data_IF_246215150572
#
_entry.id   IF_246215150572
#
_cell.length_a   1.000
_cell.length_b   1.000
_cell.length_c   1.000
_cell.angle_alpha   90.00
_cell.angle_beta   90.00
_cell.angle_gamma   90.00
#
_symmetry.space_group_name_H-M   'P 1'
#
loop_
_entity.id
_entity.type
_entity.pdbx_description
1 polymer ?
#
# COMPACT_ATOMS: atom_id res chain seq x y z
N UNK A 1 3.22 -35.99 45.24
CA UNK A 1 3.73 -35.40 44.33
C UNK A 1 3.19 -35.14 43.08
N UNK A 2 2.83 -33.72 42.41
CA UNK A 2 1.94 -33.45 41.04
C UNK A 2 3.00 -33.84 40.14
N UNK A 3 3.09 -34.72 39.61
CA UNK A 3 3.71 -34.69 38.34
C UNK A 3 3.27 -33.53 37.21
N UNK A 4 4.76 -32.40 37.17
CA UNK A 4 4.67 -31.44 36.08
C UNK A 4 4.06 -32.28 34.74
N UNK A 5 3.46 -31.62 33.89
CA UNK A 5 3.42 -31.77 32.83
C UNK A 5 4.32 -31.60 32.13
N UNK A 6 5.11 -32.52 30.75
CA UNK A 6 6.37 -31.63 30.21
C UNK A 6 5.84 -30.18 28.79
N UNK A 7 6.11 -30.09 29.60
CA UNK A 7 5.80 -28.66 28.64
C UNK A 7 6.92 -28.47 27.69
N UNK A 8 5.54 -28.58 26.62
CA UNK A 8 6.07 -28.47 25.40
C UNK A 8 6.30 -27.40 24.98
N UNK A 9 7.75 -27.12 24.83
CA UNK A 9 8.83 -26.11 24.33
C UNK A 9 8.22 -25.46 23.11
N UNK A 10 7.93 -24.40 22.95
CA UNK A 10 7.51 -23.65 21.33
C UNK A 10 8.56 -24.18 20.32
N UNK A 11 8.28 -24.13 19.03
CA UNK A 11 9.50 -24.00 18.50
C UNK A 11 10.66 -23.28 18.39
N UNK A 12 10.22 -21.77 18.49
CA UNK A 12 11.15 -20.65 18.58
C UNK A 12 12.10 -20.89 19.97
N UNK A 13 12.07 -21.52 21.18
CA UNK A 13 12.44 -22.04 21.59
C UNK A 13 13.22 -22.95 21.93
N UNK A 14 13.40 -23.89 20.67
CA UNK A 14 14.08 -25.23 20.83
C UNK A 14 15.09 -24.87 20.34
N UNK A 15 16.46 -25.00 20.99
CA UNK A 15 18.10 -24.85 20.41
C UNK A 15 18.60 -26.20 20.34
N UNK A 16 18.04 -27.08 20.32
CA UNK A 16 18.84 -28.53 20.17
C UNK A 16 18.77 -29.20 18.43
N UNK A 17 17.89 -28.87 17.82
CA UNK A 17 17.94 -29.26 16.51
C UNK A 17 18.29 -27.73 15.79
N UNK A 18 19.04 -28.05 14.48
CA UNK A 18 20.23 -27.12 13.83
C UNK A 18 18.61 -26.65 13.16
N UNK A 19 17.84 -25.92 13.81
CA UNK A 19 17.01 -24.80 12.72
C UNK A 19 17.99 -23.68 13.03
N UNK A 20 18.22 -23.95 11.36
CA UNK A 20 18.64 -22.89 10.57
C UNK A 20 17.81 -21.93 10.98
N UNK A 21 18.22 -20.54 11.49
CA UNK A 21 17.66 -19.45 11.66
C UNK A 21 16.15 -18.89 10.91
N UNK A 22 15.40 -19.40 10.11
CA UNK A 22 13.97 -19.65 9.29
C UNK A 22 14.27 -21.18 8.66
N UNK A 23 13.47 -22.19 8.79
CA UNK A 23 13.43 -22.99 8.07
C UNK A 23 12.72 -22.77 6.85
N UNK A 24 12.46 -21.46 6.47
CA UNK A 24 11.69 -21.01 4.98
C UNK A 24 13.07 -20.30 4.20
N UNK A 25 14.21 -20.41 5.21
CA UNK A 25 15.57 -20.37 4.46
C UNK A 25 16.39 -21.48 4.63
N UNK A 26 16.33 -22.46 4.80
CA UNK A 26 17.60 -23.40 4.94
C UNK A 26 18.21 -24.44 3.53
N UNK A 27 17.19 -23.70 2.93
CA UNK A 27 17.16 -24.31 1.35
C UNK A 27 17.72 -23.62 0.51
N UNK A 28 17.71 -21.99 0.70
CA UNK A 28 17.66 -20.89 -0.87
C UNK A 28 19.24 -21.30 -1.29
N UNK A 29 19.35 -22.02 -2.58
CA UNK A 29 20.80 -21.83 -3.15
C UNK A 29 20.27 -20.92 -4.47
N UNK A 30 20.92 -19.69 -4.05
CA UNK A 30 20.42 -18.63 -5.60
C UNK A 30 20.71 -17.32 -4.45
N UNK A 31 20.46 -16.06 -5.29
CA UNK A 31 20.35 -14.78 -4.82
C UNK A 31 19.67 -14.67 -3.73
N UNK A 32 19.72 -14.87 -2.05
CA UNK A 32 18.96 -14.61 -1.05
C UNK A 32 19.99 -13.10 -0.65
N UNK A 33 18.84 -12.02 -0.53
CA UNK A 33 19.59 -11.52 0.22
C UNK A 33 18.47 -10.98 1.47
N UNK A 34 19.47 -11.78 2.51
CA UNK A 34 19.25 -11.55 3.71
C UNK A 34 19.89 -10.22 3.79
N UNK A 35 19.97 -10.46 5.50
CA UNK A 35 19.97 -9.03 6.49
C UNK A 35 21.13 -8.31 5.99
N UNK A 36 20.40 -6.63 5.95
CA UNK A 36 20.72 -6.09 4.64
C UNK A 36 22.37 -5.88 4.75
N UNK A 37 22.58 -6.95 3.65
CA UNK A 37 23.83 -5.78 2.91
C UNK A 37 22.54 -5.16 2.22
N UNK A 38 23.40 -4.03 1.65
CA UNK A 38 22.42 -2.66 1.18
C UNK A 38 22.23 -3.69 -0.59
N UNK A 39 22.16 -4.71 -0.45
CA UNK A 39 22.37 -5.51 -1.98
C UNK A 39 21.22 -5.83 -2.58
N UNK A 40 19.81 -5.33 -1.95
CA UNK A 40 18.48 -5.44 -2.56
C UNK A 40 18.66 -4.21 -3.91
N UNK A 41 19.03 -5.40 -4.81
CA UNK A 41 19.66 -4.43 -6.51
C UNK A 41 17.80 -3.97 -6.87
N UNK A 42 17.92 -3.08 -6.95
CA UNK A 42 16.54 -2.02 -7.61
C UNK A 42 15.87 -2.79 -8.34
N UNK A 43 15.06 -3.96 -8.07
CA UNK A 43 13.99 -4.62 -9.32
C UNK A 43 13.54 -3.44 -10.43
N UNK A 44 14.03 -3.23 -11.18
CA UNK A 44 13.33 -2.25 -12.40
C UNK A 44 12.32 -2.82 -13.13
N UNK A 45 10.97 -2.99 -13.32
CA UNK A 45 10.70 -3.83 -14.60
C UNK A 45 9.10 -2.77 -14.91
N UNK A 46 8.93 -3.13 -16.43
CA UNK A 46 8.32 -2.58 -17.26
C UNK A 46 6.90 -2.96 -17.04
N UNK A 47 5.62 -3.15 -16.28
CA UNK A 47 4.49 -4.05 -16.50
C UNK A 47 3.83 -3.77 -17.75
N UNK A 48 2.57 -4.65 -18.07
CA UNK A 48 1.91 -4.42 -18.82
C UNK A 48 1.01 -3.46 -19.18
N UNK A 49 0.93 -2.80 -18.22
CA UNK A 49 0.11 -1.22 -18.33
C UNK A 49 1.31 -0.42 -18.88
N UNK A 50 2.71 -1.14 -19.26
CA UNK A 50 3.73 0.20 -19.38
C UNK A 50 4.00 1.08 -18.65
N UNK A 51 4.03 0.99 -17.05
CA UNK A 51 4.36 1.40 -15.87
C UNK A 51 5.86 1.07 -15.63
N UNK A 52 6.61 1.59 -15.18
CA UNK A 52 8.29 1.47 -14.68
C UNK A 52 7.76 1.22 -13.47
N UNK A 53 7.62 0.01 -12.70
CA UNK A 53 8.25 -0.09 -11.70
C UNK A 53 9.45 -0.64 -10.70
N UNK A 54 10.19 0.30 -10.14
CA UNK A 54 10.80 -0.39 -9.26
C UNK A 54 11.00 0.04 -7.60
N UNK A 55 11.63 -1.30 -7.50
CA UNK A 55 11.75 -1.21 -5.42
C UNK A 55 10.59 -1.45 -5.37
N UNK A 56 10.41 -3.03 -5.00
CA UNK A 56 9.24 -3.96 -4.27
C UNK A 56 9.86 -4.08 -2.51
N UNK A 57 8.34 -3.32 -1.91
CA UNK A 57 8.87 -3.90 -0.36
C UNK A 57 8.69 -5.14 0.15
N UNK A 58 9.80 -5.43 0.74
CA UNK A 58 10.15 -6.79 1.39
C UNK A 58 8.83 -6.93 2.46
N UNK A 59 7.87 -6.98 2.59
CA UNK A 59 6.50 -7.21 3.37
C UNK A 59 6.80 -8.43 4.57
N UNK A 60 7.15 -9.47 3.56
CA UNK A 60 7.64 -10.69 4.27
C UNK A 60 8.96 -10.89 5.27
N UNK A 61 10.12 -9.54 5.10
CA UNK A 61 11.03 -9.50 5.84
C UNK A 61 11.25 -8.43 6.48
N UNK A 62 10.10 -7.46 7.03
CA UNK A 62 10.01 -6.36 7.24
C UNK A 62 9.94 -6.47 8.91
N UNK A 63 11.24 -6.43 9.90
CA UNK A 63 10.67 -6.28 10.82
C UNK A 63 10.41 -5.29 11.75
N UNK A 64 9.93 -3.86 11.10
CA UNK A 64 9.19 -2.26 11.72
C UNK A 64 7.80 -1.96 10.46
N UNK A 65 7.54 -1.18 11.40
CA UNK A 65 6.17 -0.89 10.95
C UNK A 65 6.11 0.09 10.11
N UNK A 66 7.71 0.60 9.76
CA UNK A 66 8.27 2.00 8.59
C UNK A 66 9.23 1.24 7.45
N UNK A 67 8.62 0.90 6.39
CA UNK A 67 9.57 0.92 5.23
C UNK A 67 10.27 1.44 5.51
N UNK A 68 11.94 1.33 5.37
CA UNK A 68 12.69 2.04 4.73
C UNK A 68 12.84 2.83 3.70
N UNK A 69 13.73 3.45 3.12
CA UNK A 69 12.65 5.09 2.08
C UNK A 69 13.58 3.89 0.84
N UNK A 70 14.56 3.59 0.64
CA UNK A 70 15.68 2.71 -0.06
C UNK A 70 14.78 1.31 -0.44
N UNK A 71 13.99 0.93 0.54
CA UNK A 71 12.68 0.07 -0.08
C UNK A 71 11.48 -0.06 -0.32
N UNK A 72 10.95 1.98 0.16
CA UNK A 72 9.89 2.23 -0.63
C UNK A 72 9.63 1.54 -2.11
N UNK A 73 8.40 0.96 -2.36
CA UNK A 73 8.13 0.81 -3.86
C UNK A 73 8.07 2.64 -4.16
N UNK A 74 7.96 2.15 -5.82
CA UNK A 74 7.45 2.91 -7.17
C UNK A 74 7.26 2.73 -7.98
N UNK A 75 6.16 4.08 -8.39
CA UNK A 75 5.63 3.19 -9.77
C UNK A 75 5.76 4.20 -10.14
N UNK A 76 6.17 4.56 -12.09
CA UNK A 76 6.10 5.75 -12.37
C UNK A 76 5.23 5.49 -14.34
N UNK A 77 4.22 6.01 -13.88
CA UNK A 77 3.60 6.26 -15.30
C UNK A 77 4.16 6.99 -16.72
N UNK A 78 5.23 7.97 -16.28
CA UNK A 78 5.48 8.63 -17.15
C UNK A 78 7.39 8.76 -17.01
N UNK A 79 8.11 9.31 -17.56
CA UNK A 79 10.07 9.47 -17.57
C UNK A 79 10.08 10.25 -16.51
N UNK A 80 10.68 10.03 -15.68
CA UNK A 80 10.96 10.97 -14.36
C UNK A 80 11.33 12.18 -14.46
N UNK A 81 10.94 13.33 -14.34
CA UNK A 81 11.04 14.66 -14.99
C UNK A 81 12.41 14.98 -13.89
N UNK A 82 13.08 16.31 -14.89
CA UNK A 82 13.98 16.53 -14.12
C UNK A 82 13.71 17.27 -12.78
N UNK A 83 15.37 17.26 -12.22
CA UNK A 83 15.77 17.34 -10.55
C UNK A 83 15.08 19.06 -10.42
N UNK A 84 13.96 19.19 -9.69
CA UNK A 84 13.74 20.69 -9.43
C UNK A 84 14.31 21.15 -8.05
N UNK A 85 15.49 22.03 -7.72
CA UNK A 85 15.96 22.72 -6.30
C UNK A 85 14.94 22.79 -5.94
N UNK A 86 14.95 22.94 -4.50
CA UNK A 86 14.08 23.37 -3.38
C UNK A 86 13.87 25.06 -3.71
N UNK A 87 14.59 25.46 -4.07
CA UNK A 87 14.67 27.24 -4.43
C UNK A 87 14.18 27.17 -5.82
N UNK A 88 14.01 26.49 -6.71
CA UNK A 88 13.37 26.72 -8.01
C UNK A 88 11.73 26.11 -8.32
N UNK A 89 11.42 25.39 -6.87
CA UNK A 89 10.31 25.03 -7.00
C UNK A 89 9.66 25.87 -6.35
N UNK A 90 7.94 26.09 -7.33
CA UNK A 90 7.22 26.59 -6.98
C UNK A 90 5.38 25.87 -7.08
N UNK A 91 5.02 25.81 -6.37
CA UNK A 91 3.10 25.49 -6.28
C UNK A 91 2.40 26.63 -6.48
N UNK A 92 1.44 26.13 -8.12
CA UNK A 92 0.47 26.87 -8.18
C UNK A 92 -0.81 26.66 -7.58
N UNK A 93 -1.89 27.87 -7.35
CA UNK A 93 -3.26 27.42 -6.69
C UNK A 93 -4.07 28.17 -7.33
N UNK A 94 -4.66 27.81 -8.02
CA UNK A 94 -5.38 28.60 -8.77
C UNK A 94 -6.91 28.10 -9.30
N UNK A 95 -7.61 28.81 -10.23
CA UNK A 95 -8.91 28.00 -10.97
C UNK A 95 -10.52 28.96 -9.69
N UNK A 96 -10.86 28.09 -9.39
CA UNK A 96 -12.30 28.42 -8.38
C UNK A 96 -11.63 28.97 -7.18
N UNK A 97 -11.28 29.85 -7.06
CA UNK A 97 -10.59 30.77 -5.92
C UNK A 97 -10.84 32.04 -5.41
N UNK A 98 -10.66 32.71 -4.41
CA UNK A 98 -10.88 34.18 -4.54
C UNK A 98 -9.59 34.61 -4.51
N UNK A 99 -8.21 33.89 -4.28
CA UNK A 99 -6.77 34.30 -4.84
C UNK A 99 -5.62 33.31 -4.97
N UNK A 100 -5.48 33.19 -6.61
CA UNK A 100 -4.26 32.39 -7.00
C UNK A 100 -3.04 32.93 -5.83
N UNK A 101 -2.46 31.46 -5.68
CA UNK A 101 -1.00 31.83 -5.36
C UNK A 101 -0.18 30.88 -5.79
N UNK A 102 0.96 31.32 -5.93
CA UNK A 102 2.37 30.91 -6.08
C UNK A 102 2.97 30.74 -4.71
N UNK A 103 3.43 29.49 -4.42
CA UNK A 103 4.32 29.39 -3.17
C UNK A 103 6.09 28.73 -3.52
N UNK A 104 6.52 29.65 -2.85
CA UNK A 104 8.11 28.37 -3.13
C UNK A 104 7.97 27.48 -2.15
N UNK A 105 8.90 26.86 -2.05
CA UNK A 105 9.06 25.84 -1.21
C UNK A 105 9.41 26.37 0.06
N UNK A 106 10.17 27.51 0.87
CA UNK A 106 10.39 28.05 1.67
C UNK A 106 8.68 28.84 2.87
N UNK A 107 8.16 29.00 1.53
CA UNK A 107 6.53 29.86 1.68
C UNK A 107 5.14 28.90 2.16
N UNK A 108 5.74 27.95 1.79
CA UNK A 108 5.04 26.29 1.64
C UNK A 108 5.13 25.77 2.77
N UNK A 109 6.06 25.72 3.47
CA UNK A 109 6.95 25.06 5.18
C UNK A 109 6.54 26.22 6.24
N UNK A 110 6.08 27.81 5.88
CA UNK A 110 5.27 28.69 6.99
C UNK A 110 3.84 27.92 7.64
N UNK A 111 3.36 27.31 6.52
CA UNK A 111 2.27 26.76 7.14
C UNK A 111 2.01 25.70 8.28
N UNK A 112 1.28 25.65 9.27
CA UNK A 112 1.34 24.58 10.14
C UNK A 112 1.75 23.02 9.47
N UNK A 113 2.65 22.36 10.19
CA UNK A 113 2.89 21.47 9.74
C UNK A 113 2.27 19.84 10.11
N UNK A 114 2.68 19.18 9.48
CA UNK A 114 1.79 17.85 9.77
C UNK A 114 2.42 16.38 9.58
N UNK A 115 2.54 15.71 10.54
CA UNK A 115 3.63 13.91 10.04
C UNK A 115 1.95 13.25 10.49
N UNK A 116 2.31 12.40 8.98
CA UNK A 116 0.93 11.62 8.79
C UNK A 116 1.67 10.27 8.76
N UNK A 117 1.16 8.81 9.25
CA UNK A 117 1.75 7.80 9.31
C UNK A 117 0.74 7.05 8.39
N UNK A 118 0.79 6.26 7.46
CA UNK A 118 0.19 5.65 6.06
C UNK A 118 0.91 4.45 5.65
N UNK A 119 0.31 3.33 5.61
CA UNK A 119 -0.09 2.27 4.37
C UNK A 119 -0.18 3.13 2.88
N UNK A 120 0.90 2.67 1.77
CA UNK A 120 0.45 3.23 0.85
C UNK A 120 0.32 1.78 -0.16
N UNK A 121 -0.79 1.76 -0.88
CA UNK A 121 -0.91 0.10 -1.60
C UNK A 121 -1.03 0.81 -2.99
N UNK A 122 -0.50 0.62 -4.24
CA UNK A 122 -0.98 0.55 -5.30
C UNK A 122 -1.99 -0.49 -5.68
N UNK A 123 -2.87 0.28 -6.27
CA UNK A 123 -4.59 -0.64 -6.54
C UNK A 123 -3.81 -1.83 -7.38
N UNK A 124 -2.40 -1.96 -8.44
CA UNK A 124 -2.86 -3.27 -8.80
C UNK A 124 -1.27 -4.29 -8.10
N UNK A 125 -1.70 -3.84 -6.65
CA UNK A 125 -0.50 -4.33 -5.79
C UNK A 125 -1.89 -5.99 -6.08
N UNK A 126 -0.72 -7.09 -6.01
CA UNK A 126 -1.52 -8.50 -5.87
C UNK A 126 -2.54 -9.02 -7.17
N UNK A 127 -2.72 -7.81 -7.91
CA UNK A 127 -2.98 -7.93 -9.10
C UNK A 127 -3.00 -9.36 -9.85
N UNK A 128 -1.96 -10.44 -9.76
CA UNK A 128 -1.87 -11.39 -10.18
C UNK A 128 -2.92 -12.65 -9.27
N UNK A 129 -3.30 -12.53 -7.84
CA UNK A 129 -4.37 -13.06 -7.21
C UNK A 129 -5.68 -13.26 -7.87
N UNK A 130 -6.25 -11.73 -8.84
CA UNK A 130 -7.36 -11.92 -9.43
C UNK A 130 -7.41 -13.18 -10.18
N UNK A 131 -6.32 -13.66 -10.97
CA UNK A 131 -5.89 -15.13 -11.80
C UNK A 131 -6.32 -16.43 -10.91
N UNK A 132 -5.73 -16.38 -10.11
CA UNK A 132 -5.64 -17.19 -8.78
C UNK A 132 -7.06 -17.78 -8.50
N UNK A 133 -7.78 -16.51 -8.07
CA UNK A 133 -9.10 -16.64 -7.58
C UNK A 133 -10.04 -17.04 -8.56
N UNK A 134 -9.44 -16.86 -10.27
CA UNK A 134 -10.73 -17.60 -11.15
C UNK A 134 -9.95 -19.20 -11.60
N UNK A 135 -8.94 -19.81 -11.10
CA UNK A 135 -8.15 -20.87 -10.95
C UNK A 135 -7.49 -20.79 -12.75
N UNK A 136 -7.13 -19.72 -13.22
CA UNK A 136 -6.27 -18.85 -14.31
C UNK A 136 -5.20 -19.11 -14.26
N UNK A 137 -4.77 -19.36 -12.86
CA UNK A 137 -3.17 -19.22 -13.07
C UNK A 137 -2.69 -19.77 -11.46
N UNK A 138 -1.16 -20.23 -11.53
CA UNK A 138 -1.19 -21.42 -9.86
C UNK A 138 -1.11 -19.75 -8.91
N UNK A 139 -0.86 -20.41 -7.09
CA UNK A 139 -0.76 -19.88 -6.38
C UNK A 139 0.35 -18.46 -6.60
N UNK A 140 0.32 -17.28 -6.88
CA UNK A 140 0.88 -16.27 -6.46
C UNK A 140 1.84 -16.40 -5.04
N UNK A 141 3.06 -15.28 -5.39
CA UNK A 141 3.95 -15.79 -4.07
C UNK A 141 4.22 -14.38 -3.67
N UNK A 142 3.46 -13.38 -2.80
CA UNK A 142 3.86 -12.04 -2.33
C UNK A 142 5.54 -12.20 -1.48
N UNK A 143 6.12 -12.94 -1.70
CA UNK A 143 7.27 -13.44 -1.17
C UNK A 143 8.11 -13.27 -2.61
N UNK A 144 7.92 -13.75 -3.26
CA UNK A 144 9.30 -13.32 -4.68
C UNK A 144 8.20 -12.39 -5.57
N UNK A 145 7.04 -11.53 -5.51
CA UNK A 145 6.29 -11.22 -6.24
C UNK A 145 6.90 -9.72 -5.15
N UNK A 146 6.81 -9.83 -4.28
CA UNK A 146 7.11 -8.87 -3.47
C UNK A 146 6.23 -6.90 -3.67
N UNK A 147 5.20 -7.33 -2.98
CA UNK A 147 4.44 -6.57 -3.19
C UNK A 147 4.40 -4.53 -3.06
N UNK A 148 3.51 -4.25 -3.83
CA UNK A 148 3.50 -3.04 -4.40
C UNK A 148 3.08 -1.85 -3.55
N UNK A 149 3.53 -1.99 -2.21
CA UNK A 149 2.74 -1.88 -0.82
C UNK A 149 3.83 -1.39 0.25
N UNK A 150 4.04 -0.10 0.53
CA UNK A 150 4.96 0.25 2.13
C UNK A 150 3.76 0.98 3.00
N UNK A 151 4.40 1.43 4.00
CA UNK A 151 4.28 2.14 5.02
C UNK A 151 5.03 3.16 5.86
N UNK A 152 5.18 4.14 5.56
CA UNK A 152 5.83 5.41 5.90
C UNK A 152 5.39 6.13 7.02
N UNK A 153 6.25 7.17 7.64
CA UNK A 153 5.97 8.48 8.49
C UNK A 153 6.43 9.75 7.16
N UNK A 154 5.13 10.25 6.94
CA UNK A 154 5.05 11.64 5.95
C UNK A 154 5.09 13.02 6.64
N UNK A 155 6.10 14.14 6.57
CA UNK A 155 6.10 15.02 6.85
C UNK A 155 5.66 16.35 5.67
N UNK A 156 4.50 17.50 6.13
CA UNK A 156 4.18 18.09 4.57
C UNK A 156 3.39 19.02 5.34
N UNK A 157 2.48 19.94 4.76
CA UNK A 157 1.54 21.05 5.14
C UNK A 157 0.05 19.92 4.43
N UNK A 158 -1.18 20.37 5.73
CA UNK A 158 -2.23 20.14 5.23
C UNK A 158 -2.70 20.43 4.28
N UNK A 159 -3.20 20.37 3.02
CA UNK A 159 -3.55 20.84 1.69
C UNK A 159 -4.95 21.46 1.94
N UNK A 160 -5.52 21.50 3.16
CA UNK A 160 -6.50 22.02 3.43
C UNK A 160 -6.38 23.88 4.09
N UNK A 161 -5.17 23.25 4.72
CA UNK A 161 -4.18 24.82 4.97
C UNK A 161 -3.94 25.70 3.78
N UNK A 162 -3.49 25.15 2.53
CA UNK A 162 -3.26 26.08 1.51
C UNK A 162 -4.64 26.44 0.73
N UNK A 163 -5.61 25.52 0.65
CA UNK A 163 -7.07 25.57 0.18
C UNK A 163 -7.99 26.88 0.61
N UNK A 164 -7.86 26.82 2.23
CA UNK A 164 -8.00 28.04 3.22
C UNK A 164 -7.81 29.31 2.45
N UNK A 165 -6.01 29.70 2.54
CA UNK A 165 -5.43 30.66 2.12
C UNK A 165 -5.68 30.89 0.91
N UNK A 166 -6.19 30.11 0.19
CA UNK A 166 -6.25 30.91 -1.75
C UNK A 166 -7.93 31.20 -1.57
N UNK A 167 -8.44 30.59 -0.70
CA UNK A 167 -9.99 31.26 -0.26
C UNK A 167 -10.75 30.67 -1.20
N UNK A 168 -11.68 29.41 -0.65
CA UNK A 168 -12.85 28.27 -1.29
C UNK A 168 -13.84 29.47 -1.25
N UNK A 169 -14.97 28.82 -2.19
CA UNK A 169 -16.13 29.61 -2.17
C UNK A 169 -17.24 27.89 -2.35
N UNK A 170 -18.23 27.97 -2.16
CA UNK A 170 -19.35 26.96 -2.51
C UNK A 170 -19.17 26.17 -3.67
N UNK A 171 -18.53 26.93 -5.06
CA UNK A 171 -18.39 26.32 -6.13
C UNK A 171 -17.01 25.89 -6.25
N UNK A 172 -16.03 25.75 -5.03
CA UNK A 172 -14.82 24.99 -4.90
C UNK A 172 -15.25 23.75 -4.59
N UNK A 173 -15.53 22.70 -5.72
CA UNK A 173 -16.10 21.66 -5.83
C UNK A 173 -14.66 20.31 -5.72
N UNK A 174 -14.08 20.04 -6.31
CA UNK A 174 -13.32 19.56 -6.76
C UNK A 174 -11.65 19.85 -6.75
N UNK A 175 -10.10 19.50 -6.27
CA UNK A 175 -8.87 19.63 -6.57
C UNK A 175 -7.75 18.69 -8.05
N UNK A 176 -7.80 19.58 -8.87
CA UNK A 176 -7.17 18.96 -9.73
C UNK A 176 -5.20 18.78 -9.39
N UNK A 177 -4.64 17.89 -8.62
CA UNK A 177 -3.46 18.33 -8.62
C UNK A 177 -2.70 17.42 -10.13
N UNK A 178 -1.86 18.51 -9.97
CA UNK A 178 -0.72 18.14 -11.67
C UNK A 178 0.39 17.69 -10.97
N UNK A 179 1.28 16.86 -11.44
CA UNK A 179 2.92 16.36 -11.71
C UNK A 179 3.72 16.74 -12.52
N UNK A 180 4.85 16.59 -12.33
CA UNK A 180 5.65 17.75 -13.71
C UNK A 180 6.06 16.73 -14.41
N UNK A 181 5.87 15.18 -13.96
CA UNK A 181 5.95 14.20 -15.08
C UNK A 181 4.66 14.16 -16.21
N UNK A 182 5.29 13.98 -17.57
CA UNK A 182 4.78 14.26 -18.64
C UNK A 182 4.77 13.22 -19.74
N UNK A 183 3.90 12.59 -20.29
CA UNK A 183 4.15 11.76 -21.98
C UNK A 183 2.91 11.38 -22.21
N UNK A 184 2.98 10.34 -23.42
CA UNK A 184 2.11 9.88 -23.82
C UNK A 184 1.59 8.48 -24.13
N UNK A 185 0.68 7.67 -22.89
CA UNK A 185 0.80 6.42 -22.57
C UNK A 185 0.94 5.46 -24.10
N UNK A 186 1.24 4.43 -24.05
CA UNK A 186 1.53 3.62 -25.43
C UNK A 186 0.11 3.42 -25.53
N UNK A 187 -0.86 3.07 -24.62
CA UNK A 187 -2.47 2.75 -24.99
C UNK A 187 -3.48 4.02 -25.40
N UNK A 188 -2.48 5.31 -25.21
CA UNK A 188 -3.30 6.56 -26.37
C UNK A 188 -3.73 6.27 -27.80
N UNK A 189 -4.35 6.73 -28.21
CA UNK A 189 -4.90 7.11 -29.52
C UNK A 189 -4.00 7.58 -30.25
N UNK A 190 -3.68 6.77 -31.58
CA UNK A 190 -2.50 7.75 -32.29
C UNK A 190 -3.08 9.64 -32.17
N UNK A 191 -1.80 10.52 -32.28
CA UNK A 191 -1.91 11.35 -32.00
C UNK A 191 -2.10 12.54 -31.04
N UNK A 192 -2.30 11.48 -29.90
CA UNK A 192 -2.51 12.09 -28.44
C UNK A 192 -1.40 12.94 -28.24
N UNK A 193 -1.64 14.35 -28.00
CA UNK A 193 -0.44 14.76 -27.34
C UNK A 193 0.15 14.59 -25.80
N UNK A 194 1.41 15.01 -25.08
CA UNK A 194 1.85 15.22 -24.38
C UNK A 194 0.89 15.55 -22.96
N UNK A 195 0.98 14.99 -22.19
CA UNK A 195 0.16 15.27 -21.11
C UNK A 195 1.06 15.00 -19.60
N UNK A 196 0.53 16.06 -18.55
CA UNK A 196 1.29 15.87 -17.16
C UNK A 196 0.37 14.81 -16.70
N UNK A 197 0.86 14.08 -15.55
CA UNK A 197 -0.09 12.90 -14.59
C UNK A 197 -0.37 13.84 -13.57
N UNK A 198 -1.79 13.20 -13.74
CA UNK A 198 -3.10 14.45 -13.14
C UNK A 198 -3.79 13.23 -11.90
N UNK A 199 -4.44 14.10 -10.89
CA UNK A 199 -5.37 13.37 -10.26
C UNK A 199 -6.31 14.69 -9.93
N UNK A 200 -8.03 14.00 -9.92
CA UNK A 200 -8.74 14.66 -9.24
C UNK A 200 -9.71 14.53 -8.27
N UNK A 201 -9.40 15.51 -6.99
CA UNK A 201 -9.95 15.20 -5.67
C UNK A 201 -11.17 15.25 -5.29
N UNK A 202 -12.33 15.37 -5.02
CA UNK A 202 -13.33 15.69 -3.96
C UNK A 202 -13.22 16.78 -3.18
N UNK A 203 -13.43 17.66 -3.05
CA UNK A 203 -12.80 18.67 -1.92
C UNK A 203 -13.11 18.03 -0.38
N UNK A 204 -13.90 17.39 -0.16
CA UNK A 204 -13.96 16.71 0.76
C UNK A 204 -13.01 15.87 1.46
N UNK A 205 -12.33 15.15 0.69
CA UNK A 205 -11.30 14.64 0.41
C UNK A 205 -10.06 15.53 1.10
N UNK A 206 -10.23 16.35 -0.21
CA UNK A 206 -8.67 17.37 -0.23
C UNK A 206 -8.67 18.31 1.04
N UNK A 207 -9.90 18.53 1.33
CA UNK A 207 -9.50 19.09 3.06
C UNK A 207 -9.36 18.25 4.10
N UNK A 208 -9.26 16.93 4.09
CA UNK A 208 -9.17 15.54 5.17
C UNK A 208 -7.90 16.18 5.63
N UNK A 209 -7.71 16.12 7.25
CA UNK A 209 -6.39 16.77 7.72
C UNK A 209 -5.18 16.08 8.11
N UNK A 210 -5.38 14.82 7.18
CA UNK A 210 -4.15 13.59 7.05
C UNK A 210 -4.09 14.06 5.27
N UNK A 211 -4.40 14.66 4.53
CA UNK A 211 -4.52 14.98 3.16
C UNK A 211 -3.36 16.09 3.01
N UNK A 212 -1.73 15.51 2.78
CA UNK A 212 -1.10 16.68 3.15
C UNK A 212 -0.45 16.80 1.55
N UNK A 213 0.62 18.17 1.70
CA UNK A 213 1.37 17.89 0.72
C UNK A 213 3.07 18.12 0.84
N UNK A 214 3.38 17.03 1.43
CA UNK A 214 4.49 16.34 1.57
C UNK A 214 5.74 16.59 1.58
N UNK A 215 7.04 17.08 2.12
CA UNK A 215 8.53 17.61 1.51
C UNK A 215 9.00 16.54 2.36
N UNK A 216 8.93 15.72 3.58
CA UNK A 216 9.79 14.57 3.75
C UNK A 216 8.69 13.79 4.27
N UNK A 217 9.70 12.44 4.08
CA UNK A 217 9.68 10.93 4.65
C UNK A 217 10.73 10.28 5.59
N UNK A 218 9.60 9.51 6.39
CA UNK A 218 11.03 9.11 7.06
C UNK A 218 12.10 9.89 7.79
N UNK A 219 11.76 10.80 7.95
CA UNK A 219 12.57 11.88 8.94
C UNK A 219 13.42 13.01 8.31
N UNK A 220 13.30 12.51 6.62
CA UNK A 220 14.08 13.26 6.10
C UNK A 220 13.64 13.87 4.51
N UNK A 221 14.13 14.69 3.95
CA UNK A 221 13.70 15.42 2.82
C UNK A 221 12.83 14.34 1.52
N UNK A 222 11.98 14.48 0.82
CA UNK A 222 11.85 13.69 -0.02
C UNK A 222 12.96 13.35 -0.81
N UNK A 223 13.15 11.85 -0.88
CA UNK A 223 14.30 11.34 -2.57
C UNK A 223 13.29 11.63 -3.72
N UNK A 224 13.58 12.07 -4.72
CA UNK A 224 13.49 12.49 -6.12
C UNK A 224 12.81 11.64 -6.76
N UNK A 225 12.79 10.25 -6.56
CA UNK A 225 11.85 8.90 -6.90
C UNK A 225 10.63 9.05 -6.09
N UNK A 226 10.69 9.90 -4.98
CA UNK A 226 9.28 9.48 -4.47
C UNK A 226 8.99 10.77 -4.24
N UNK A 227 8.84 11.73 -5.49
CA UNK A 227 8.44 12.94 -5.94
C UNK A 227 8.63 14.26 -4.95
N UNK A 228 9.85 14.64 -4.67
CA UNK A 228 10.71 15.81 -4.09
C UNK A 228 10.80 16.96 -5.08
N UNK A 229 10.60 17.94 -4.86
CA UNK A 229 10.64 18.39 -3.40
C UNK A 229 9.19 18.24 -2.75
N UNK A 230 8.29 17.96 -3.51
CA UNK A 230 6.88 18.22 -3.00
C UNK A 230 5.94 17.26 -3.61
N UNK A 231 5.37 16.29 -2.80
CA UNK A 231 4.33 15.19 -3.45
C UNK A 231 2.89 15.79 -2.63
N UNK A 232 2.14 15.63 -3.67
CA UNK A 232 0.16 15.28 -2.50
C UNK A 232 0.75 13.77 -2.09
N UNK A 233 0.42 13.63 -0.80
CA UNK A 233 -0.29 12.53 0.22
C UNK A 233 -1.58 11.95 0.44
N UNK A 234 -2.25 11.35 -0.10
CA UNK A 234 -3.67 10.69 -0.04
C UNK A 234 -4.35 9.84 0.94
N UNK A 235 -3.60 9.23 2.47
CA UNK A 235 -3.78 8.49 2.68
C UNK A 235 -5.07 7.73 2.87
N UNK A 236 -4.66 6.14 2.42
CA UNK A 236 -6.41 5.59 2.79
C UNK A 236 -6.67 5.50 1.90
N UNK A 237 -6.57 5.99 0.39
CA UNK A 237 -6.64 5.69 -1.16
C UNK A 237 -5.89 5.65 -1.86
N UNK A 238 -5.88 4.52 -2.70
CA UNK A 238 -4.75 4.02 -3.30
C UNK A 238 -3.04 5.28 -3.91
N UNK A 239 -2.39 4.38 -3.71
CA UNK A 239 -0.96 4.92 -4.36
C UNK A 239 -1.03 6.24 -5.36
N UNK A 240 -2.07 5.80 -6.66
CA UNK A 240 -2.03 6.62 -7.39
C UNK A 240 -2.89 7.67 -7.50
N UNK A 241 -3.60 7.96 -6.55
CA UNK A 241 -3.91 9.39 -5.78
C UNK A 241 -2.80 10.33 -5.59
N UNK A 242 -1.64 9.77 -4.70
CA UNK A 242 -0.66 10.51 -4.37
C UNK A 242 0.58 11.15 -5.12
N UNK A 243 -0.42 12.08 -6.13
CA UNK A 243 0.53 12.90 -7.26
C UNK A 243 1.91 13.19 -6.79
N UNK A 244 3.25 12.86 -7.45
CA UNK A 244 4.57 13.15 -7.34
C UNK A 244 4.53 14.31 -8.12
N UNK A 245 5.65 14.83 -7.58
CA UNK A 245 6.39 16.04 -7.89
C UNK A 245 5.31 17.41 -8.39
N UNK A 246 4.53 17.39 -7.78
CA UNK A 246 3.34 18.37 -7.66
C UNK A 246 3.94 20.25 -7.75
N UNK A 247 3.45 20.57 -8.56
CA UNK A 247 3.44 22.12 -9.36
C UNK A 247 2.37 22.82 -9.57
N UNK A 248 0.88 22.15 -9.51
CA UNK A 248 -0.22 23.04 -9.94
C UNK A 248 -1.17 22.09 -9.06
N UNK A 249 -2.29 23.11 -8.12
CA UNK A 249 -3.23 22.47 -7.74
C UNK A 249 -4.55 23.24 -8.23
N UNK A 250 -5.54 22.92 -9.46
CA UNK A 250 -6.66 23.94 -9.89
C UNK A 250 -7.76 23.14 -9.15
N UNK A 251 -8.40 24.29 -8.82
CA UNK A 251 -9.65 23.83 -8.27
C UNK A 251 -10.60 24.00 -9.11
N UNK A 252 -11.52 23.35 -8.90
CA UNK A 252 -13.00 23.06 -9.99
C UNK A 252 -13.76 23.04 -9.37
N UNK A 253 -15.15 23.20 -10.26
CA UNK A 253 -16.60 23.02 -10.01
C UNK A 253 -17.14 22.00 -10.48
N UNK A 254 -16.02 20.97 -11.19
CA UNK A 254 -16.75 19.83 -11.90
C UNK A 254 -15.86 18.85 -11.31
N UNK A 255 -15.82 17.42 -11.51
CA UNK A 255 -14.64 16.49 -11.40
C UNK A 255 -13.93 16.57 -12.79
N UNK A 256 -12.57 17.30 -12.61
CA UNK A 256 -11.53 17.13 -13.73
C UNK A 256 -11.35 15.46 -14.43
N UNK A 257 -11.93 15.88 -16.33
CA UNK A 257 -11.36 14.71 -16.60
C UNK A 257 -9.52 14.13 -16.64
N UNK A 258 -9.18 13.35 -15.45
CA UNK A 258 -7.92 12.96 -15.82
C UNK A 258 -8.09 11.83 -16.55
N UNK A 259 -7.16 11.30 -17.59
CA UNK A 259 -7.09 10.46 -17.98
C UNK A 259 -6.68 9.46 -17.30
N UNK A 260 -5.89 9.36 -16.07
CA UNK A 260 -5.91 8.01 -16.14
C UNK A 260 -6.93 7.74 -14.65
N UNK A 261 -7.75 8.04 -14.56
CA UNK A 261 -8.93 8.21 -13.93
C UNK A 261 -9.83 6.95 -14.40
N UNK A 262 -9.95 7.33 -15.74
CA UNK A 262 -10.85 6.84 -16.50
C UNK A 262 -10.52 5.90 -18.00
N UNK A 263 -9.12 5.58 -17.73
CA UNK A 263 -8.56 4.80 -18.50
C UNK A 263 -7.86 3.32 -17.64
N UNK A 264 -7.52 3.96 -16.62
CA UNK A 264 -6.69 2.26 -15.62
C UNK A 264 -7.43 2.58 -14.28
N UNK A 265 -8.02 3.41 -13.42
CA UNK A 265 -8.23 3.31 -12.29
C UNK A 265 -9.63 3.49 -12.22
N UNK A 266 -10.03 2.29 -12.36
CA UNK A 266 -12.39 2.03 -12.18
C UNK A 266 -12.15 0.78 -12.26
N UNK A 267 -13.18 0.94 -10.91
CA UNK A 267 -14.34 -0.53 -11.50
C UNK A 267 -15.08 -0.68 -12.76
N UNK A 268 -14.69 -1.62 -13.47
CA UNK A 268 -15.97 -1.34 -14.66
C UNK A 268 -15.63 -2.74 -14.99
N UNK A 269 -16.45 -2.79 -16.15
CA UNK A 269 -16.56 -4.56 -17.48
C UNK A 269 -15.26 -3.86 -18.49
N UNK A 270 -15.26 -2.86 -19.12
CA UNK A 270 -14.13 -2.24 -20.26
C UNK A 270 -14.33 -0.68 -19.81
N UNK A 271 -13.24 0.23 -20.41
CA UNK A 271 -12.81 1.49 -20.33
C UNK A 271 -14.12 2.26 -20.72
N UNK A 272 -15.22 1.33 -22.09
CA UNK A 272 -16.46 2.44 -22.11
C UNK A 272 -17.74 2.27 -21.06
N UNK A 273 -17.32 1.29 -20.00
CA UNK A 273 -18.37 1.66 -19.16
C UNK A 273 -18.82 2.14 -18.61
N UNK A 274 -20.05 2.95 -19.08
CA UNK A 274 -20.67 4.12 -18.96
C UNK A 274 -21.13 4.19 -16.73
N UNK A 275 -21.62 3.29 -16.15
CA UNK A 275 -21.45 3.00 -14.93
C UNK A 275 -20.58 2.72 -13.94
N UNK A 276 -18.50 3.15 -14.82
CA UNK A 276 -17.66 3.15 -14.18
C UNK A 276 -17.20 3.93 -13.17
N UNK A 277 -17.05 2.82 -11.95
CA UNK A 277 -16.94 3.82 -10.50
C UNK A 277 -15.37 4.19 -10.20
N UNK A 278 -14.73 5.57 -9.75
CA UNK A 278 -13.45 5.21 -9.68
C UNK A 278 -12.49 4.51 -8.55
N UNK A 279 -11.59 4.14 -8.29
CA UNK A 279 -10.63 3.31 -7.51
C UNK A 279 -10.20 4.37 -6.97
N UNK A 280 -10.84 4.39 -5.70
CA UNK A 280 -10.12 5.40 -4.85
C UNK A 280 -9.91 4.40 -3.09
N UNK A 281 -10.64 4.54 -1.55
CA UNK A 281 -10.37 3.74 -0.74
C UNK A 281 -10.07 2.12 -1.25
N UNK A 282 -8.83 2.10 -0.19
CA UNK A 282 -8.41 0.78 0.18
C UNK A 282 -9.21 0.05 0.85
N UNK A 283 -9.35 -1.03 0.52
CA UNK A 283 -9.74 -2.24 1.23
C UNK A 283 -9.55 -2.84 1.95
N UNK A 284 -10.08 -3.60 3.00
CA UNK A 284 -9.40 -3.90 4.48
C UNK A 284 -8.62 -4.99 3.70
N UNK A 285 -7.80 -5.40 4.41
CA UNK A 285 -6.60 -6.28 4.51
C UNK A 285 -6.39 -6.44 5.63
N UNK A 286 -5.67 -7.93 5.32
CA UNK A 286 -4.66 -9.24 6.66
C UNK A 286 -4.11 -9.70 5.56
N UNK A 287 -2.56 -9.90 5.98
CA UNK A 287 -2.15 -11.02 5.33
C UNK A 287 -0.97 -11.54 6.32
N UNK A 288 -0.85 -12.51 6.14
CA UNK A 288 -0.19 -13.54 7.05
C UNK A 288 1.53 -13.50 6.30
N UNK A 289 2.47 -13.41 7.62
CA UNK A 289 3.93 -13.10 6.80
C UNK A 289 4.69 -14.30 7.88
N UNK A 290 4.56 -14.88 8.12
CA UNK A 290 5.01 -15.88 9.23
C UNK A 290 3.52 -17.07 9.58
N UNK A 291 3.80 -18.28 9.02
CA UNK A 291 5.07 -18.67 8.34
C UNK A 291 4.65 -17.86 7.00
N UNK A 292 5.97 -17.74 5.89
CA UNK A 292 5.72 -16.70 4.97
C UNK A 292 4.56 -18.20 3.66
N UNK A 293 4.02 -17.32 2.86
CA UNK A 293 3.56 -17.73 2.02
C UNK A 293 4.04 -19.02 1.48
N UNK A 294 5.31 -19.27 0.85
CA UNK A 294 5.98 -20.11 0.64
C UNK A 294 6.72 -21.83 1.20
N UNK A 295 5.58 -21.57 2.77
CA UNK A 295 6.44 -22.81 3.18
C UNK A 295 4.99 -23.61 3.40
N UNK A 296 5.51 -24.64 3.06
CA UNK A 296 4.51 -25.93 2.10
C UNK A 296 4.37 -26.59 3.35
N UNK A 297 5.34 -26.89 4.24
CA UNK A 297 6.11 -27.91 5.66
C UNK A 297 5.72 -27.26 6.59
N UNK A 298 5.62 -27.89 7.90
CA UNK A 298 5.78 -27.47 9.73
C UNK A 298 5.78 -28.53 10.25
N UNK A 299 6.11 -28.67 11.31
CA UNK A 299 6.37 -29.65 12.08
C UNK A 299 5.03 -29.82 12.98
N UNK A 300 4.98 -30.41 13.84
CA UNK A 300 3.95 -30.20 15.06
C UNK A 300 4.45 -29.78 16.06
N UNK A 301 3.77 -28.72 16.60
CA UNK A 301 3.73 -28.58 17.76
C UNK A 301 3.48 -26.54 17.95
N UNK A 302 3.83 -25.65 19.10
CA UNK A 302 3.30 -24.86 18.74
C UNK A 302 3.75 -23.73 17.86
N UNK A 303 3.18 -22.93 17.19
CA UNK A 303 3.43 -22.19 15.81
C UNK A 303 2.96 -20.77 16.18
N UNK A 304 3.56 -19.95 15.84
CA UNK A 304 3.26 -18.08 15.82
C UNK A 304 3.31 -18.07 14.24
N UNK A 305 1.50 -17.38 14.19
CA UNK A 305 1.20 -16.62 13.08
C UNK A 305 1.25 -15.78 13.30
N UNK A 306 1.47 -15.11 12.24
CA UNK A 306 2.12 -13.44 12.19
C UNK A 306 1.78 -13.00 11.06
N UNK A 307 1.69 -11.25 11.05
CA UNK A 307 1.22 -10.54 9.84
C UNK A 307 0.88 -9.61 10.11
N UNK A 308 0.90 -8.74 9.09
CA UNK A 308 0.66 -7.53 8.91
C UNK A 308 -1.23 -6.83 8.84
N UNK A 309 -2.06 -5.97 8.81
CA UNK A 309 -3.58 -6.01 8.87
C UNK A 309 -3.35 -4.27 8.40
N UNK A 310 -4.09 -4.46 7.52
CA UNK A 310 -4.58 -2.18 7.05
C UNK A 310 -5.95 -2.25 6.83
N UNK A 311 -6.22 -1.07 6.24
CA UNK A 311 -7.36 -1.03 5.95
C UNK A 311 -7.64 1.02 5.44
N UNK A 312 -8.23 1.00 4.39
CA UNK A 312 -8.27 2.61 4.07
C UNK A 312 -9.57 3.53 4.08
N UNK A 313 -10.61 3.25 5.12
CA UNK A 313 -10.99 3.92 5.48
C UNK A 313 -11.16 3.97 7.05
N UNK A 314 -10.43 3.02 8.21
CA UNK A 314 -10.56 2.85 9.66
C UNK A 314 -9.38 2.45 10.19
N UNK A 315 -8.95 2.19 11.00
CA UNK A 315 -8.14 1.68 12.29
C UNK A 315 -8.37 0.25 12.18
N UNK A 316 -7.63 -0.39 12.17
CA UNK A 316 -8.16 -2.48 12.12
C UNK A 316 -8.38 -2.42 13.69
N UNK A 317 -9.31 -2.82 13.66
CA UNK A 317 -10.17 -2.67 15.26
C UNK A 317 -10.20 -4.91 15.55
N UNK A 318 -10.06 -5.29 14.63
CA UNK A 318 -9.73 -6.80 14.38
C UNK A 318 -9.66 -7.74 13.32
N UNK A 319 -8.35 -8.95 14.32
CA UNK A 319 -8.02 -10.08 13.20
C UNK A 319 -8.23 -11.03 13.44
N UNK A 320 -8.98 -11.77 12.88
CA UNK A 320 -9.50 -13.49 12.84
C UNK A 320 -8.54 -14.30 11.81
N UNK A 321 -7.61 -15.43 12.51
CA UNK A 321 -6.97 -16.37 11.89
C UNK A 321 -7.86 -17.80 11.77
N UNK A 322 -7.83 -18.41 10.96
CA UNK A 322 -8.15 -19.62 10.46
C UNK A 322 -6.81 -20.65 9.85
N UNK A 323 -7.20 -22.22 10.68
CA UNK A 323 -6.26 -23.22 10.11
C UNK A 323 -7.31 -24.11 9.44
N UNK A 324 -8.28 -24.20 9.15
CA UNK A 324 -9.57 -25.31 8.43
C UNK A 324 -10.19 -24.30 7.39
N UNK A 325 -9.18 -23.50 6.75
CA UNK A 325 -9.75 -23.02 5.22
C UNK A 325 -10.85 -22.00 5.72
N UNK A 326 -11.08 -21.76 6.67
CA UNK A 326 -12.08 -20.47 7.02
C UNK A 326 -13.60 -21.12 7.54
N UNK A 327 -13.45 -22.58 8.08
CA UNK A 327 -14.46 -23.20 8.76
C UNK A 327 -14.26 -22.70 9.89
N UNK A 328 -13.87 -22.35 11.10
CA UNK A 328 -13.58 -22.02 12.36
C UNK A 328 -12.72 -21.03 12.26
N UNK A 329 -12.99 -19.49 12.89
CA UNK A 329 -11.79 -18.44 13.28
C UNK A 329 -12.06 -18.12 14.25
N UNK A 330 -10.99 -17.58 14.56
CA UNK A 330 -9.88 -17.60 16.17
C UNK A 330 -9.57 -15.48 16.07
N UNK A 331 -9.72 -15.27 17.11
CA UNK A 331 -9.28 -13.78 17.22
C UNK A 331 -7.86 -13.61 17.35
N UNK A 332 -7.37 -13.10 17.07
CA UNK A 332 -5.64 -13.03 16.47
C UNK A 332 -5.32 -11.72 17.53
N UNK A 333 -4.26 -11.45 18.70
CA UNK A 333 -3.73 -10.53 19.03
C UNK A 333 -3.10 -9.20 18.72
N UNK A 334 -4.05 -7.87 18.39
CA UNK A 334 -3.03 -7.29 17.32
C UNK A 334 -2.34 -6.19 18.57
N UNK A 335 -0.92 -5.42 17.86
CA UNK A 335 0.18 -5.10 18.38
C UNK A 335 -0.59 -3.77 18.69
N UNK A 336 0.26 -2.98 19.79
CA UNK A 336 0.28 -1.50 19.68
C UNK A 336 1.18 -1.09 18.84
N UNK A 337 0.99 0.10 18.17
CA UNK A 337 -0.48 1.07 18.44
C UNK A 337 -1.49 0.85 17.28
N UNK A 338 -2.53 0.53 18.04
CA UNK A 338 -3.71 0.01 17.20
C UNK A 338 -4.67 1.40 16.67
N UNK A 339 -4.46 2.66 17.01
CA UNK A 339 -5.00 3.83 16.34
C UNK A 339 -4.87 4.41 15.22
N UNK A 340 -4.23 4.31 14.73
CA UNK A 340 -3.30 4.98 13.64
C UNK A 340 -3.99 4.71 12.27
N UNK A 341 -4.92 5.40 12.05
CA UNK A 341 -6.10 4.88 10.97
C UNK A 341 -5.59 4.73 9.72
N UNK A 342 -4.40 5.29 9.12
CA UNK A 342 -3.66 4.73 8.19
C UNK A 342 -2.68 3.53 8.01
N UNK A 343 -2.22 2.89 9.58
CA UNK A 343 -1.04 2.66 8.94
C UNK A 343 -1.77 1.18 9.71
N UNK A 344 -0.51 0.29 8.91
CA UNK A 344 -0.98 -1.62 9.41
C UNK A 344 -0.24 -1.31 10.89
N UNK A 345 -1.13 -2.69 11.43
CA UNK A 345 -0.98 -3.25 12.59
C UNK A 345 -0.05 -4.22 12.49
N UNK A 346 0.62 -4.70 13.13
CA UNK A 346 0.96 -6.24 13.21
C UNK A 346 0.33 -7.32 14.21
N UNK A 347 -0.27 -8.41 14.13
CA UNK A 347 -0.55 -9.15 14.55
C UNK A 347 -0.43 -10.87 14.94
N UNK A 348 -0.63 -11.28 15.74
CA UNK A 348 -0.17 -12.84 16.35
C UNK A 348 -1.06 -13.43 16.74
N UNK A 349 -0.96 -14.97 16.59
CA UNK A 349 -2.16 -15.93 16.90
C UNK A 349 -0.67 -17.20 17.22
N UNK A 350 -1.49 -17.35 18.15
CA UNK A 350 -0.84 -18.71 18.98
C UNK A 350 -1.25 -19.81 18.17
N UNK A 351 -0.87 -20.97 17.54
CA UNK A 351 -1.46 -22.39 16.83
C UNK A 351 -0.84 -23.71 17.17
N UNK A 352 -1.83 -24.25 18.23
CA UNK A 352 -1.15 -25.71 18.69
C UNK A 352 -1.24 -26.89 17.34
N UNK A 353 -0.88 -26.70 16.65
CA UNK A 353 -0.62 -27.66 15.71
C UNK A 353 -0.64 -29.55 15.84
N UNK A 354 -0.96 -29.67 16.90
CA UNK A 354 -1.18 -31.20 17.48
C UNK A 354 -1.15 -32.65 16.73
N UNK A 355 -1.96 -32.46 15.32
CA UNK A 355 -1.77 -33.27 14.11
C UNK A 355 -1.36 -32.98 13.17
N UNK A 356 -0.17 -34.17 12.93
CA UNK A 356 -0.16 -34.25 11.15
C UNK A 356 -1.40 -33.91 10.23
N UNK A 357 -1.50 -33.26 9.11
CA UNK A 357 -2.22 -33.58 8.20
C UNK A 357 -2.39 -31.61 7.35
N UNK A 358 -3.09 -31.56 6.72
CA UNK A 358 -3.63 -30.53 5.28
C UNK A 358 -3.94 -29.57 6.29
N UNK A 359 -3.42 -28.25 6.37
CA UNK A 359 -4.19 -27.80 6.75
C UNK A 359 -4.13 -25.95 5.66
N UNK A 360 -5.40 -25.26 6.00
CA UNK A 360 -5.09 -24.01 4.80
C UNK A 360 -5.13 -22.73 6.15
N UNK A 361 -4.25 -21.85 6.49
CA UNK A 361 -4.08 -20.73 7.09
C UNK A 361 -4.63 -19.45 6.68
N UNK A 362 -5.27 -19.35 7.13
CA UNK A 362 -6.46 -17.47 6.62
C UNK A 362 -6.15 -16.67 7.25
N UNK A 363 -6.11 -15.58 7.31
CA UNK A 363 -5.92 -13.78 8.34
C UNK A 363 -7.44 -13.09 7.24
N UNK A 364 -7.82 -12.86 8.53
CA UNK A 364 -9.06 -12.17 8.06
C UNK A 364 -8.86 -10.75 8.90
N UNK A 365 -8.96 -9.27 8.61
CA UNK A 365 -9.38 -8.25 9.17
C UNK A 365 -10.68 -7.51 9.17
N UNK A 366 -10.78 -6.45 10.53
CA UNK A 366 -12.06 -5.92 10.69
C UNK A 366 -11.74 -4.06 10.67
N UNK A 367 -12.24 -2.87 10.36
CA UNK A 367 -11.80 -2.06 10.79
C UNK A 367 -12.60 -1.27 11.87
N UNK A 368 -12.22 -0.17 12.17
CA UNK A 368 -13.25 0.56 13.39
C UNK A 368 -14.54 1.57 12.76
N UNK A 369 -14.50 1.34 11.21
CA UNK A 369 -16.13 1.71 10.48
C UNK A 369 -16.85 0.49 9.79
N UNK A 370 -16.60 -0.80 10.81
CA UNK A 370 -17.13 -1.64 10.40
C UNK A 370 -17.01 -2.62 8.57
N UNK A 371 -16.34 -2.13 8.03
CA UNK A 371 -15.71 -3.19 6.57
C UNK A 371 -15.00 -4.19 7.32
N UNK A 372 -15.18 -5.55 6.69
CA UNK A 372 -14.33 -6.54 7.14
C UNK A 372 -13.74 -7.05 5.62
N UNK A 373 -12.75 -7.54 5.65
CA UNK A 373 -12.19 -8.28 4.56
C UNK A 373 -13.05 -9.56 3.44
N UNK A 374 -13.06 -9.27 2.18
CA UNK A 374 -13.73 -10.15 1.92
C UNK A 374 -13.20 -11.43 1.40
N UNK A 375 -14.31 -12.79 1.35
CA UNK A 375 -13.71 -13.64 0.88
C UNK A 375 -13.44 -13.73 -0.92
N UNK A 376 -14.14 -13.17 -1.78
CA UNK A 376 -13.91 -13.24 -2.63
C UNK A 376 -13.37 -11.42 -3.33
N UNK A 377 -12.49 -11.43 -3.72
CA UNK A 377 -12.36 -10.35 -5.00
C UNK A 377 -13.21 -9.18 -5.34
N UNK A 378 -13.33 -7.94 -4.70
CA UNK A 378 -14.21 -6.97 -5.79
C UNK A 378 -13.99 -7.91 -7.32
N UNK A 379 -14.37 -8.37 -8.34
CA UNK A 379 -13.76 -8.29 -9.81
C UNK A 379 -13.78 -7.56 -10.74
N UNK A 380 -12.43 -7.31 -11.56
CA UNK A 380 -12.99 -6.20 -12.29
C UNK A 380 -11.95 -6.18 -13.31
N UNK A 381 -12.07 -5.71 -14.87
CA UNK A 381 -11.38 -5.76 -15.84
C UNK A 381 -9.80 -5.91 -15.73
N UNK A 382 -10.10 -4.88 -14.96
CA UNK A 382 -8.51 -4.05 -15.09
C UNK A 382 -7.06 -4.88 -13.74
N UNK A 383 -8.20 -6.04 -12.95
CA UNK A 383 -7.57 -6.76 -11.84
C UNK A 383 -6.59 -6.00 -10.80
N UNK A 384 -7.87 -4.98 -10.06
CA UNK A 384 -7.20 -3.46 -9.18
C UNK A 384 -7.72 -3.86 -8.10
N UNK A 385 -7.61 -3.83 -7.02
CA UNK A 385 -7.45 -3.05 -5.57
C UNK A 385 -7.66 -4.50 -4.73
N UNK A 386 -7.32 -5.38 -5.02
CA UNK A 386 -7.13 -6.94 -4.32
C UNK A 386 -7.37 -6.81 -2.95
N UNK A 387 -8.47 -7.01 -2.08
CA UNK A 387 -8.41 -6.88 -1.01
C UNK A 387 -9.54 -8.13 -0.22
N UNK A 388 -9.06 -9.74 -1.09
CA UNK A 388 -9.85 -10.92 -0.86
C UNK A 388 -8.79 -11.74 0.26
N UNK A 389 -9.46 -12.10 0.98
CA UNK A 389 -9.06 -13.02 2.23
C UNK A 389 -8.11 -14.53 1.33
N UNK A 390 -6.60 -14.67 1.80
CA UNK A 390 -6.32 -15.65 0.56
C UNK A 390 -5.92 -16.51 1.77
N UNK A 391 -6.10 -18.09 1.05
CA UNK A 391 -5.46 -19.39 1.84
C UNK A 391 -4.01 -19.57 1.50
N UNK A 392 -3.38 -19.80 2.99
CA UNK A 392 -1.91 -20.59 2.28
C UNK A 392 -1.92 -22.32 2.92
N UNK A 393 -2.32 -22.82 1.81
CA UNK A 393 -2.19 -24.60 2.16
C UNK A 393 -0.82 -24.88 3.00
N UNK A 394 -0.91 -25.33 4.07
CA UNK A 394 0.29 -26.43 4.79
C UNK A 394 0.20 -27.55 5.34
N UNK A 395 1.23 -28.63 5.15
CA UNK A 395 1.63 -29.38 5.90
C UNK A 395 2.32 -29.68 6.84
N UNK A 396 1.48 -30.05 7.75
CA UNK A 396 1.54 -30.37 9.57
C UNK A 396 2.28 -32.04 9.63
N UNK A 397 3.80 -32.38 9.65
CA UNK A 397 4.20 -33.66 9.76
C UNK A 397 4.08 -34.06 10.74
#
# INVERSE_FOLDING_TARGET
MATRQDDVIPDFLRMDESIGSDPANANKTGNWHGWPTKDLDPVTLMDDEGRTVRIRTPVMDLEGLITPTDLHYTVQHFAVPPVVPTDQWELKVHGQVKTELTLNFDQLRRFPGRTVRTVMECSGSDATFFEYFKDEGPKPSRTQECMILSASEWTGVPLAAVLHAAGLDDKSLYVRAIGNDEGVPATAAEGTKPFYYDKGLPMQKALHPDTILAYAQNGTLLEHLHGAPVRLLVPGWSGNWSVKWITDLEIMDHMPECWYHYEFYYYGNSVDDPNKELITTLGVKSIVTQPNDDVENMTKGVHMIRGYAWSGAGAISEVDVSTDGGETWHSAHIEAPRHDQFMWVRWSYQWNADKAGKYTIMSRATDDVGRVQSREPRYNNMRKNFSAIVGYPVTVK
#
